data_IF_761840196269
#
_entry.id   IF_761840196269
#
_cell.length_a   1.000
_cell.length_b   1.000
_cell.length_c   1.000
_cell.angle_alpha   90.00
_cell.angle_beta   90.00
_cell.angle_gamma   90.00
#
_symmetry.space_group_name_H-M   'P 1'
#
loop_
_entity.id
_entity.type
_entity.pdbx_description
1 polymer ?
#
# COMPACT_ATOMS: atom_id res chain seq x y z
N UNK A 1 46.35 -55.49 -3.46
CA UNK A 1 45.19 -55.58 -3.82
C UNK A 1 44.32 -55.06 -2.90
N UNK A 2 44.13 -55.34 -1.81
CA UNK A 2 42.99 -54.95 -0.76
C UNK A 2 43.04 -53.61 -0.48
N UNK A 3 44.36 -52.89 -0.04
CA UNK A 3 44.25 -51.65 0.07
C UNK A 3 43.80 -50.56 -0.59
N UNK A 4 44.25 -50.49 -2.06
CA UNK A 4 43.69 -49.79 -2.83
C UNK A 4 42.08 -49.66 -3.26
N UNK A 5 41.27 -50.60 -3.30
CA UNK A 5 40.11 -50.56 -3.18
C UNK A 5 39.53 -50.40 -1.99
N UNK A 6 40.08 -50.46 -0.73
CA UNK A 6 39.56 -49.63 0.44
C UNK A 6 39.69 -47.97 0.19
N UNK A 7 40.57 -47.77 -0.10
CA UNK A 7 40.92 -46.28 -0.14
C UNK A 7 40.04 -45.35 -1.35
N UNK A 8 39.78 -46.36 -2.56
CA UNK A 8 38.95 -46.13 -3.92
C UNK A 8 37.34 -46.05 -2.96
N UNK A 9 36.67 -47.09 -2.18
CA UNK A 9 35.55 -46.68 -1.84
C UNK A 9 36.04 -45.53 -0.82
N UNK A 10 36.24 -45.39 0.20
CA UNK A 10 36.53 -43.92 1.11
C UNK A 10 36.80 -43.05 0.27
N UNK A 11 37.32 -42.76 -0.49
CA UNK A 11 37.35 -41.82 -1.79
C UNK A 11 36.24 -41.61 -2.12
N UNK A 12 35.33 -42.26 -2.45
CA UNK A 12 33.94 -42.18 -3.36
C UNK A 12 33.26 -42.02 -2.12
N UNK A 13 33.24 -42.05 -0.83
CA UNK A 13 31.94 -41.63 -0.01
C UNK A 13 32.28 -40.43 0.25
N UNK A 14 33.84 -40.64 0.71
CA UNK A 14 33.86 -38.79 0.81
C UNK A 14 33.41 -37.74 -0.17
N UNK A 15 33.47 -38.18 -1.19
CA UNK A 15 33.21 -37.22 -2.77
C UNK A 15 32.16 -37.02 -2.65
N UNK A 16 31.21 -38.31 -2.29
CA UNK A 16 29.47 -38.55 -2.45
C UNK A 16 28.86 -37.38 -0.88
N UNK A 17 29.46 -37.40 -0.06
CA UNK A 17 29.22 -36.71 1.09
C UNK A 17 29.69 -35.22 0.95
N UNK A 18 30.97 -35.24 0.39
CA UNK A 18 31.20 -33.81 -0.45
C UNK A 18 29.98 -32.76 -0.94
N UNK A 19 29.82 -33.25 -1.76
CA UNK A 19 28.48 -33.31 -3.15
C UNK A 19 27.05 -32.80 -2.19
N UNK A 20 27.04 -33.98 -1.33
CA UNK A 20 25.75 -33.66 -0.63
C UNK A 20 25.70 -32.89 0.67
N UNK A 21 26.84 -32.51 0.59
CA UNK A 21 26.66 -31.15 2.05
C UNK A 21 26.36 -29.49 0.39
N UNK A 22 27.49 -30.13 -0.12
CA UNK A 22 27.57 -28.65 -1.23
C UNK A 22 25.71 -28.25 -1.37
N UNK A 23 24.66 -29.51 -1.90
CA UNK A 23 23.78 -28.96 -2.73
C UNK A 23 22.67 -28.91 -1.37
N UNK A 24 22.73 -28.99 -0.06
CA UNK A 24 22.58 -28.78 0.92
C UNK A 24 22.83 -27.55 0.83
N UNK A 25 23.76 -26.93 1.59
CA UNK A 25 23.84 -25.69 1.74
C UNK A 25 23.40 -24.50 0.71
N UNK A 26 23.51 -25.05 -0.87
CA UNK A 26 22.90 -24.40 -1.47
C UNK A 26 21.59 -24.25 -1.50
N UNK A 27 21.35 -25.18 -1.02
CA UNK A 27 19.24 -24.90 -0.86
C UNK A 27 19.03 -24.31 0.05
N UNK A 28 20.00 -24.38 1.12
CA UNK A 28 19.58 -23.60 2.16
C UNK A 28 19.39 -22.21 1.83
N UNK A 29 21.27 -21.74 0.99
CA UNK A 29 21.24 -20.39 1.03
C UNK A 29 20.65 -19.54 -0.35
N UNK A 30 19.87 -20.90 -1.00
CA UNK A 30 18.75 -20.13 -2.05
C UNK A 30 17.36 -20.26 -1.23
N UNK A 31 16.61 -20.85 -0.52
CA UNK A 31 15.59 -20.69 0.47
C UNK A 31 16.05 -19.12 1.74
N UNK A 32 17.08 -18.85 2.18
CA UNK A 32 17.64 -17.81 2.90
C UNK A 32 17.62 -16.56 1.65
N UNK A 33 17.96 -16.65 0.39
CA UNK A 33 17.96 -15.69 -0.77
C UNK A 33 16.30 -15.26 -0.75
N UNK A 34 15.31 -16.36 -1.38
CA UNK A 34 13.90 -16.31 -1.45
C UNK A 34 13.56 -15.20 -0.26
N UNK A 35 13.64 -15.48 1.17
CA UNK A 35 13.01 -15.30 2.12
C UNK A 35 13.50 -13.59 2.63
N UNK A 36 14.68 -13.38 2.22
CA UNK A 36 14.91 -12.00 2.30
C UNK A 36 14.30 -11.14 1.18
N UNK A 37 14.48 -11.46 -0.30
CA UNK A 37 14.33 -10.70 -1.22
C UNK A 37 12.55 -10.47 -1.33
N UNK A 38 11.52 -11.32 -0.41
CA UNK A 38 10.88 -11.14 -0.33
C UNK A 38 10.15 -10.71 1.09
N UNK A 39 11.33 -10.31 1.41
CA UNK A 39 10.93 -9.33 3.24
C UNK A 39 11.40 -8.06 2.66
N UNK A 40 12.68 -7.83 1.66
CA UNK A 40 12.62 -6.57 1.00
C UNK A 40 11.36 -6.34 0.15
N UNK A 41 10.89 -6.96 -0.79
CA UNK A 41 9.88 -6.38 -1.72
C UNK A 41 8.23 -5.99 -0.91
N UNK A 42 8.48 -6.80 0.12
CA UNK A 42 7.34 -6.26 0.67
C UNK A 42 7.11 -5.07 1.74
N UNK A 43 8.65 -4.84 2.14
CA UNK A 43 9.04 -3.63 2.82
C UNK A 43 8.99 -2.22 1.64
N UNK A 44 9.21 -2.45 0.61
CA UNK A 44 8.90 -1.35 -0.69
C UNK A 44 7.91 -1.29 -0.85
N UNK A 45 7.10 -2.07 -1.16
CA UNK A 45 5.42 -1.71 -1.36
C UNK A 45 4.72 -1.32 -0.18
N UNK A 46 5.42 -1.72 1.26
CA UNK A 46 4.08 -1.19 2.43
C UNK A 46 5.19 0.51 2.18
N UNK A 47 6.42 1.01 2.20
CA UNK A 47 6.54 2.41 1.96
C UNK A 47 5.79 2.71 1.10
N UNK A 48 6.03 2.38 -0.09
CA UNK A 48 5.02 2.64 -1.86
C UNK A 48 3.29 2.94 -1.32
N UNK A 49 3.27 1.85 -0.58
CA UNK A 49 1.69 2.02 -0.36
C UNK A 49 1.55 2.99 0.99
N UNK A 50 2.15 3.36 1.80
CA UNK A 50 2.32 4.72 2.58
C UNK A 50 1.91 5.95 2.30
N UNK A 51 3.03 5.96 1.03
CA UNK A 51 3.81 6.97 0.20
C UNK A 51 2.43 7.38 -0.83
N UNK A 52 1.44 6.59 -0.98
CA UNK A 52 0.65 6.88 -1.80
C UNK A 52 -0.19 7.02 -1.29
N UNK A 53 -0.24 6.70 0.06
CA UNK A 53 -1.69 7.27 0.92
C UNK A 53 -1.57 8.55 1.56
N UNK A 54 -0.43 8.73 1.80
CA UNK A 54 -0.25 10.17 2.14
C UNK A 54 -0.51 10.95 0.90
N UNK A 55 0.38 11.36 -0.30
CA UNK A 55 0.07 11.59 -1.59
C UNK A 55 -1.66 11.66 -1.78
N UNK A 56 -2.19 11.15 -1.38
CA UNK A 56 -3.98 11.41 -1.75
C UNK A 56 -4.52 12.47 -0.89
N UNK A 57 -3.51 12.90 0.25
CA UNK A 57 -4.36 13.88 1.12
C UNK A 57 -4.26 15.62 -0.10
N UNK A 58 -3.09 15.86 -0.92
CA UNK A 58 -3.12 17.00 -1.19
C UNK A 58 -4.86 16.90 -2.18
N UNK A 59 -5.59 16.35 -2.89
CA UNK A 59 -6.44 16.87 -3.56
C UNK A 59 -7.82 16.99 -2.59
N UNK A 60 -8.17 16.70 -1.47
CA UNK A 60 -9.29 17.54 -0.71
C UNK A 60 -9.28 18.89 -1.13
N UNK A 61 -7.57 19.43 0.01
CA UNK A 61 -6.98 20.64 -0.37
C UNK A 61 -7.62 21.35 -1.61
N UNK A 62 -7.12 20.70 -3.05
CA UNK A 62 -7.28 21.36 -4.28
C UNK A 62 -8.66 21.52 -4.35
N UNK A 63 -9.23 20.49 -3.85
CA UNK A 63 -10.99 20.55 -4.47
C UNK A 63 -11.73 22.22 -3.62
N UNK A 64 -11.30 22.29 -2.36
CA UNK A 64 -11.78 22.99 -1.42
C UNK A 64 -10.88 24.70 -2.21
N UNK A 65 -10.07 24.77 -2.91
CA UNK A 65 -9.77 25.86 -3.29
C UNK A 65 -9.98 25.87 -4.98
N UNK A 66 -10.84 24.96 -5.30
CA UNK A 66 -11.14 25.31 -6.66
C UNK A 66 -11.99 26.18 -6.85
N UNK A 67 -11.88 26.53 -7.90
CA UNK A 67 -12.48 27.86 -8.60
C UNK A 67 -12.68 27.94 -10.18
N UNK A 68 -13.88 27.28 -10.68
CA UNK A 68 -14.05 27.15 -12.05
C UNK A 68 -15.44 26.43 -12.76
N UNK A 69 -15.52 25.76 -13.53
CA UNK A 69 -16.43 25.04 -14.66
C UNK A 69 -16.40 23.36 -13.52
N UNK A 70 -17.71 22.81 -13.58
CA UNK A 70 -18.37 21.84 -13.40
C UNK A 70 -17.05 20.26 -13.68
N UNK A 71 -16.95 20.29 -15.06
CA UNK A 71 -16.50 19.40 -15.71
C UNK A 71 -15.31 19.36 -15.06
N UNK A 72 -14.33 20.32 -14.77
CA UNK A 72 -12.85 20.09 -13.82
C UNK A 72 -13.28 19.74 -12.44
N UNK A 73 -13.61 20.02 -12.03
CA UNK A 73 -13.82 19.32 -10.57
C UNK A 73 -14.19 17.72 -10.80
N UNK A 74 -14.51 17.21 -11.89
CA UNK A 74 -14.60 15.66 -11.93
C UNK A 74 -13.25 14.82 -12.09
N UNK A 75 -12.48 15.98 -13.02
CA UNK A 75 -11.29 15.67 -12.87
C UNK A 75 -9.81 15.69 -11.62
N UNK A 76 -10.45 16.54 -10.76
CA UNK A 76 -9.83 16.52 -9.54
C UNK A 76 -10.42 15.68 -8.46
N UNK A 77 -11.34 14.90 -8.97
CA UNK A 77 -11.93 14.08 -8.01
C UNK A 77 -11.36 12.51 -8.33
N UNK A 78 -10.65 12.43 -9.31
CA UNK A 78 -9.74 11.13 -9.67
C UNK A 78 -8.90 11.02 -8.10
N UNK A 79 -9.38 9.91 -7.64
CA UNK A 79 -8.02 9.43 -6.42
C UNK A 79 -7.07 8.30 -7.14
N UNK A 80 -5.94 8.91 -7.71
CA UNK A 80 -5.46 8.35 -8.06
C UNK A 80 -4.85 7.39 -7.25
N UNK A 81 -3.69 8.38 -6.35
CA UNK A 81 -2.87 7.99 -5.40
C UNK A 81 -3.72 7.27 -4.25
N UNK A 82 -4.83 6.88 -3.53
CA UNK A 82 -5.67 6.77 -2.72
C UNK A 82 -5.95 4.90 -3.72
N UNK A 83 -6.75 4.82 -4.66
CA UNK A 83 -7.03 3.73 -5.64
C UNK A 83 -5.48 3.27 -5.53
N UNK A 84 -4.14 3.64 -6.03
CA UNK A 84 -2.70 2.81 -6.01
C UNK A 84 -2.42 1.94 -4.70
N UNK A 85 -2.67 2.92 -3.53
CA UNK A 85 -2.27 2.23 -2.16
C UNK A 85 -3.53 1.33 -1.95
N UNK A 86 -4.58 1.12 -2.27
CA UNK A 86 -6.03 0.14 -1.87
C UNK A 86 -5.42 -0.83 -2.80
N UNK A 87 -5.09 -0.62 -4.01
CA UNK A 87 -4.50 -1.94 -5.02
C UNK A 87 -3.33 -2.62 -4.40
N UNK A 88 -2.81 -1.81 -3.13
CA UNK A 88 -1.25 -2.73 -2.83
C UNK A 88 -1.45 -3.25 -1.62
N UNK A 89 -2.64 -2.55 -1.27
CA UNK A 89 -3.20 -3.40 0.14
C UNK A 89 -3.66 -4.71 -0.52
N UNK A 90 -4.75 -4.87 -1.57
CA UNK A 90 -5.52 -5.65 -2.38
C UNK A 90 -4.05 -6.89 -2.50
N UNK A 91 -3.17 -6.41 -2.99
CA UNK A 91 -2.04 -7.37 -3.65
C UNK A 91 -0.96 -8.21 -2.78
N UNK A 92 -0.48 -6.94 -1.75
CA UNK A 92 0.64 -7.84 -0.92
C UNK A 92 -0.07 -7.53 0.34
N UNK A 93 -1.17 -6.40 1.11
CA UNK A 93 -1.34 -6.45 2.75
C UNK A 93 -2.77 -6.35 2.91
N UNK A 94 -3.26 -8.12 3.19
CA UNK A 94 -4.79 -8.15 2.91
C UNK A 94 -5.26 -7.93 4.45
N UNK A 95 -4.59 -7.06 5.73
CA UNK A 95 -4.92 -6.64 6.76
C UNK A 95 -5.41 -5.33 6.46
N UNK A 96 -4.90 -4.80 5.44
CA UNK A 96 -5.02 -3.35 5.65
C UNK A 96 -6.55 -3.10 3.89
N UNK A 97 -6.67 -4.02 3.79
CA UNK A 97 -7.67 -4.02 2.44
C UNK A 97 -9.05 -3.40 3.29
N UNK A 98 -9.57 -4.07 4.02
CA UNK A 98 -10.83 -3.31 4.82
C UNK A 98 -10.84 -2.20 4.69
N UNK A 99 -9.43 -1.33 5.72
CA UNK A 99 -9.62 -0.11 6.13
C UNK A 99 -9.27 1.00 4.42
N UNK A 100 -8.43 0.55 3.90
CA UNK A 100 -7.97 1.30 2.82
C UNK A 100 -9.52 1.76 1.92
N UNK A 101 -10.06 0.13 1.71
CA UNK A 101 -11.74 0.12 0.61
C UNK A 101 -12.63 0.94 1.59
N UNK A 102 -12.19 0.97 3.11
CA UNK A 102 -12.99 2.02 4.00
C UNK A 102 -12.76 3.90 3.32
N UNK A 103 -11.24 3.84 3.55
CA UNK A 103 -10.96 5.22 3.24
C UNK A 103 -11.54 5.60 1.87
N UNK A 104 -10.81 4.75 0.48
CA UNK A 104 -11.77 5.09 -0.55
C UNK A 104 -12.86 5.28 -0.91
N UNK A 105 -13.86 4.34 -0.20
CA UNK A 105 -15.19 4.65 0.20
C UNK A 105 -15.72 5.88 0.55
N UNK A 106 -15.08 6.69 1.73
CA UNK A 106 -15.55 7.89 2.22
C UNK A 106 -14.69 8.78 1.66
N UNK A 107 -14.19 8.51 0.95
CA UNK A 107 -13.23 9.63 -0.40
C UNK A 107 -14.15 9.64 -1.17
N UNK A 108 -14.40 8.94 -2.18
CA UNK A 108 -15.93 8.77 -3.11
C UNK A 108 -17.25 9.62 -2.81
N UNK A 109 -17.32 9.56 -1.60
CA UNK A 109 -18.76 10.14 -1.23
C UNK A 109 -18.55 11.66 -1.23
N UNK A 110 -16.93 11.96 -0.10
CA UNK A 110 -16.99 13.37 -0.37
C UNK A 110 -16.76 13.80 -1.32
N UNK A 111 -15.93 13.67 -1.82
CA UNK A 111 -16.36 13.86 -3.63
C UNK A 111 -17.53 13.72 -3.94
N UNK A 112 -18.48 13.02 -4.29
CA UNK A 112 -19.79 13.27 -4.89
C UNK A 112 -20.35 14.48 -4.18
N UNK A 113 -20.63 14.41 -2.61
CA UNK A 113 -21.17 15.35 -2.07
C UNK A 113 -20.38 16.85 -2.24
N UNK A 114 -19.53 17.20 -2.48
CA UNK A 114 -18.60 18.30 -2.82
C UNK A 114 -19.34 18.80 -4.01
N UNK A 115 -19.09 17.92 -5.13
CA UNK A 115 -19.78 17.96 -6.25
C UNK A 115 -21.00 18.36 -6.69
N UNK A 116 -21.99 17.81 -6.01
CA UNK A 116 -23.36 18.08 -5.88
C UNK A 116 -23.72 19.30 -5.22
N UNK A 117 -23.29 19.74 -4.35
CA UNK A 117 -23.37 20.90 -3.69
C UNK A 117 -22.76 22.49 -4.43
N UNK A 118 -21.63 22.37 -5.54
CA UNK A 118 -21.06 23.19 -6.64
C UNK A 118 -21.90 24.10 -6.78
N UNK A 119 -21.70 25.19 -7.43
CA UNK A 119 -22.52 26.29 -8.15
C UNK A 119 -21.48 26.76 -8.97
N UNK A 120 -21.22 26.28 -10.12
CA UNK A 120 -20.46 27.40 -10.74
C UNK A 120 -20.51 28.55 -11.62
N UNK A 121 -21.59 29.45 -10.81
CA UNK A 121 -22.47 30.38 -11.05
C UNK A 121 -21.98 30.99 -10.02
N UNK A 122 -21.59 30.59 -8.58
CA UNK A 122 -21.30 31.28 -7.44
C UNK A 122 -20.23 31.77 -7.28
N UNK A 123 -19.39 33.28 -7.39
CA UNK A 123 -18.10 33.48 -8.05
C UNK A 123 -17.15 33.09 -6.17
N UNK A 124 -17.88 32.37 -5.67
CA UNK A 124 -17.25 31.79 -4.41
C UNK A 124 -16.05 30.53 -4.58
N UNK A 125 -15.32 30.22 -3.75
CA UNK A 125 -13.91 28.73 -4.05
C UNK A 125 -15.35 27.54 -3.65
N UNK A 126 -15.13 26.34 -4.04
CA UNK A 126 -16.43 25.56 -3.72
C UNK A 126 -16.19 25.26 -2.02
N UNK A 127 -14.62 25.44 -1.86
CA UNK A 127 -15.12 25.18 -0.29
C UNK A 127 -15.88 26.14 0.78
N UNK A 128 -15.59 27.46 0.19
CA UNK A 128 -16.58 28.40 0.93
C UNK A 128 -17.87 27.99 0.60
N UNK A 129 -18.54 27.89 -0.51
CA UNK A 129 -20.04 26.97 -0.89
C UNK A 129 -20.20 25.42 -0.17
N UNK A 130 -19.25 24.75 0.51
CA UNK A 130 -19.83 23.57 1.13
C UNK A 130 -19.56 23.70 2.38
N UNK A 131 -18.66 24.44 3.23
CA UNK A 131 -18.31 24.00 4.04
C UNK A 131 -19.58 24.35 5.68
N UNK A 132 -20.23 24.93 5.35
CA UNK A 132 -21.39 24.50 6.15
C UNK A 132 -22.34 23.97 6.04
N UNK A 133 -22.51 23.22 5.04
CA UNK A 133 -23.69 22.47 4.58
C UNK A 133 -23.29 20.58 5.32
N UNK A 134 -25.03 20.65 5.94
CA UNK A 134 -24.41 19.77 6.36
C UNK A 134 -24.15 18.29 5.99
N UNK A 135 -24.59 18.21 4.96
CA UNK A 135 -23.77 16.94 3.64
C UNK A 135 -22.75 17.00 3.85
N UNK A 136 -21.92 18.41 3.47
CA UNK A 136 -20.39 17.91 3.30
C UNK A 136 -19.97 17.98 4.56
N UNK A 137 -20.38 18.56 5.92
CA UNK A 137 -19.99 18.20 7.11
C UNK A 137 -19.83 16.88 7.30
N UNK A 138 -20.85 16.05 7.28
CA UNK A 138 -21.39 14.50 7.51
C UNK A 138 -19.93 13.53 6.70
N UNK A 139 -20.01 13.84 5.23
CA UNK A 139 -18.90 13.27 4.55
C UNK A 139 -17.62 13.54 4.98
N UNK A 140 -17.20 14.80 5.30
CA UNK A 140 -15.88 14.94 5.34
C UNK A 140 -15.35 14.37 7.02
N UNK A 141 -16.17 14.45 8.12
CA UNK A 141 -16.19 13.60 9.34
C UNK A 141 -15.86 12.29 9.21
N UNK A 142 -17.03 11.45 8.18
CA UNK A 142 -16.65 10.18 8.13
C UNK A 142 -15.29 9.65 7.04
N UNK A 143 -14.77 10.74 6.41
CA UNK A 143 -13.64 10.89 5.47
C UNK A 143 -12.35 10.67 6.48
N UNK A 144 -12.44 11.84 7.56
CA UNK A 144 -11.58 12.41 8.40
C UNK A 144 -11.26 11.19 9.39
N UNK A 145 -12.46 10.60 9.90
CA UNK A 145 -12.41 8.91 10.47
C UNK A 145 -11.77 7.59 10.02
N UNK A 146 -12.09 7.64 8.52
CA UNK A 146 -11.38 6.57 7.86
C UNK A 146 -10.05 6.85 7.67
N UNK A 147 -9.71 7.95 7.04
CA UNK A 147 -8.17 8.44 7.29
C UNK A 147 -7.33 8.10 8.64
N UNK A 148 -8.12 8.68 9.55
CA UNK A 148 -7.17 8.55 10.76
C UNK A 148 -7.30 6.92 11.15
N UNK A 149 -8.19 6.16 10.54
CA UNK A 149 -8.08 4.70 11.06
C UNK A 149 -7.78 3.90 10.18
N UNK A 150 -7.20 4.17 9.16
CA UNK A 150 -6.12 3.59 8.14
C UNK A 150 -4.69 3.98 8.54
N UNK A 151 -4.65 5.30 8.70
CA UNK A 151 -3.11 5.87 9.56
C UNK A 151 -3.11 5.01 10.83
N UNK A 152 -4.00 4.88 11.30
CA UNK A 152 -3.48 4.04 12.66
C UNK A 152 -3.31 2.11 12.31
N UNK A 153 -4.33 1.57 11.35
CA UNK A 153 -3.39 0.58 10.97
C UNK A 153 -2.35 0.30 10.09
N UNK A 154 -1.92 1.06 9.40
CA UNK A 154 -0.35 1.31 9.23
C UNK A 154 0.39 1.66 9.77
N UNK A 155 0.11 2.39 11.29
CA UNK A 155 1.13 2.35 12.03
C UNK A 155 1.50 0.86 12.54
N UNK A 156 0.62 0.43 13.04
CA UNK A 156 -0.01 -1.22 13.75
C UNK A 156 0.78 -2.26 12.84
N UNK A 157 0.80 -1.61 11.54
CA UNK A 157 1.17 -3.16 10.57
C UNK A 157 2.89 -2.84 10.29
N UNK A 158 3.51 -1.78 10.88
CA UNK A 158 4.75 -0.82 10.45
C UNK A 158 5.77 -2.08 10.79
N UNK A 159 5.69 -2.64 12.11
CA UNK A 159 6.40 -3.52 12.41
C UNK A 159 6.54 -5.13 11.89
N UNK A 160 5.42 -5.28 11.08
CA UNK A 160 5.37 -6.29 10.34
C UNK A 160 6.42 -6.66 9.42
N UNK A 161 6.18 -5.26 8.55
CA UNK A 161 6.58 -5.01 6.98
C UNK A 161 7.36 -3.87 6.98
N UNK A 162 7.97 -3.33 7.93
CA UNK A 162 8.82 -2.25 7.95
C UNK A 162 9.77 -2.48 8.75
N UNK A 163 9.77 -3.40 9.32
CA UNK A 163 11.26 -3.56 10.77
C UNK A 163 11.62 -5.03 10.19
N UNK A 164 12.50 -4.56 9.33
CA UNK A 164 13.89 -6.00 9.02
C UNK A 164 15.18 -5.20 9.56
#
# INVERSE_FOLDING_TARGET
MCAETSAAILAGTFALAGVALSISTSALLSLWDKNHKRKVLLREKYEELSYRFLASFEMPQKLMSYQGNKEEVLSLTHQKYGNQAHMLALLYFHQLQESTGQYIQTYSNLCVVSHSLYNPNNNLLLGEQVYDNPKYIAARNAHIAARDHLQEQIKKYATKYANV
#
